data_IF_851626648158
#
_entry.id   IF_851626648158
#
_cell.length_a   1.000
_cell.length_b   1.000
_cell.length_c   1.000
_cell.angle_alpha   90.00
_cell.angle_beta   90.00
_cell.angle_gamma   90.00
#
_symmetry.space_group_name_H-M   'P 1'
#
loop_
_entity.id
_entity.type
_entity.pdbx_description
1 polymer ?
#
# COMPACT_ATOMS: atom_id res chain seq x y z
N UNK A 1 32.08 -15.23 3.48
CA UNK A 1 31.18 -14.39 3.46
C UNK A 1 31.61 -13.00 3.75
N UNK A 2 31.59 -12.06 2.68
CA UNK A 2 31.81 -10.17 3.40
C UNK A 2 30.97 -10.13 4.47
N UNK A 3 31.41 -9.31 5.35
CA UNK A 3 30.67 -8.41 6.15
C UNK A 3 29.74 -7.59 5.56
N UNK A 4 29.16 -6.79 5.77
CA UNK A 4 28.04 -5.67 5.24
C UNK A 4 28.63 -4.60 6.04
N UNK A 5 29.01 -3.43 5.85
CA UNK A 5 29.33 -1.85 6.47
C UNK A 5 27.58 -2.07 6.99
N UNK A 6 28.09 -1.17 8.06
CA UNK A 6 26.76 -0.64 9.54
C UNK A 6 26.93 0.40 9.73
N UNK A 7 28.16 1.32 9.08
CA UNK A 7 28.08 2.52 9.52
C UNK A 7 28.52 3.69 8.28
N UNK A 8 27.83 4.42 7.92
CA UNK A 8 27.62 5.16 7.27
C UNK A 8 27.88 6.94 7.79
N UNK A 9 28.76 7.93 7.10
CA UNK A 9 28.90 8.86 7.21
C UNK A 9 27.82 10.10 6.62
N UNK A 10 27.35 9.26 5.78
CA UNK A 10 26.11 10.11 5.47
C UNK A 10 24.73 9.53 4.94
N UNK A 11 23.52 9.58 4.16
CA UNK A 11 22.73 8.93 3.64
C UNK A 11 23.00 8.42 2.43
N UNK A 12 23.92 9.41 1.66
CA UNK A 12 24.31 9.41 0.41
C UNK A 12 25.12 7.81 0.21
N UNK A 13 26.31 8.23 1.36
CA UNK A 13 27.02 6.73 1.30
C UNK A 13 26.80 5.91 1.56
N UNK A 14 25.55 5.58 2.39
CA UNK A 14 24.39 4.53 2.45
C UNK A 14 24.56 3.80 1.44
N UNK A 15 23.77 5.06 0.47
CA UNK A 15 22.64 4.51 -0.78
C UNK A 15 23.78 3.94 -1.92
N UNK A 16 24.91 4.98 -1.78
CA UNK A 16 25.88 4.36 -2.96
C UNK A 16 26.61 3.08 -2.37
N UNK A 17 26.99 2.48 -1.63
CA UNK A 17 26.91 1.37 -0.80
C UNK A 17 26.12 0.47 -1.57
N UNK A 18 24.71 0.64 -0.86
CA UNK A 18 23.44 -0.20 -1.55
C UNK A 18 23.38 -0.22 -2.25
N UNK A 19 23.60 0.19 -3.55
CA UNK A 19 23.74 0.34 -5.07
C UNK A 19 24.91 -0.66 -5.39
N UNK A 20 25.83 -0.27 -4.77
CA UNK A 20 27.07 -1.47 -5.52
C UNK A 20 26.67 -2.77 -4.67
N UNK A 21 25.69 -3.50 -3.96
CA UNK A 21 25.83 -4.56 -3.54
C UNK A 21 24.73 -5.23 -4.89
N UNK A 22 24.38 -4.74 -5.26
CA UNK A 22 23.61 -5.46 -6.33
C UNK A 22 23.48 -4.75 -8.25
N UNK A 23 24.01 -5.70 -8.84
CA UNK A 23 24.11 -4.70 -10.35
C UNK A 23 23.41 -5.00 -11.21
N UNK A 24 21.89 -4.99 -10.53
CA UNK A 24 20.72 -4.53 -10.88
C UNK A 24 19.88 -4.04 -10.30
N UNK A 25 21.00 -2.90 -9.42
CA UNK A 25 20.12 -2.13 -8.76
C UNK A 25 19.38 -0.22 -9.45
N UNK A 26 17.97 -0.57 -9.95
CA UNK A 26 18.22 0.62 -10.68
C UNK A 26 17.12 1.37 -10.21
N UNK A 27 16.36 2.25 -10.37
CA UNK A 27 15.97 3.58 -9.76
C UNK A 27 16.29 5.18 -8.47
N UNK A 28 15.81 5.26 -7.66
CA UNK A 28 16.06 6.36 -7.28
C UNK A 28 15.67 6.17 -5.62
N UNK A 29 16.21 6.57 -4.70
CA UNK A 29 15.67 6.15 -2.95
C UNK A 29 14.35 6.84 -2.90
N UNK A 30 13.84 6.36 -1.68
CA UNK A 30 12.69 6.73 -1.56
C UNK A 30 12.65 8.37 -0.76
N UNK A 31 11.35 9.38 -0.68
CA UNK A 31 11.70 10.11 0.13
C UNK A 31 11.53 9.60 1.94
N UNK A 32 10.81 8.57 1.93
CA UNK A 32 10.88 7.68 3.25
C UNK A 32 11.98 7.47 3.76
N UNK A 33 12.28 7.89 4.55
CA UNK A 33 13.97 7.78 5.69
C UNK A 33 13.49 6.30 6.09
N UNK A 34 14.40 5.92 6.37
CA UNK A 34 14.12 4.36 7.75
C UNK A 34 14.56 5.01 8.62
N UNK A 35 14.98 3.71 9.93
CA UNK A 35 16.06 3.61 11.05
C UNK A 35 15.08 3.85 12.41
N UNK A 36 15.49 3.89 13.10
CA UNK A 36 14.73 3.67 14.82
C UNK A 36 14.82 4.86 14.77
N UNK A 37 15.37 6.33 14.78
CA UNK A 37 15.17 7.46 15.25
C UNK A 37 13.72 8.20 14.60
N UNK A 38 13.91 7.75 12.97
CA UNK A 38 12.68 8.53 11.99
C UNK A 38 11.44 8.01 12.49
N UNK A 39 11.35 6.62 12.86
CA UNK A 39 9.95 5.93 13.37
C UNK A 39 9.98 6.21 14.15
N UNK A 40 10.32 6.26 15.22
CA UNK A 40 9.70 7.02 16.55
C UNK A 40 9.37 8.37 16.42
N UNK A 41 10.20 9.58 15.82
CA UNK A 41 10.05 10.57 15.14
C UNK A 41 8.39 10.66 14.49
N UNK A 42 8.10 9.54 13.50
CA UNK A 42 6.61 9.14 13.19
C UNK A 42 5.85 9.37 13.93
N UNK A 43 6.36 8.27 15.07
CA UNK A 43 5.24 7.78 15.82
C UNK A 43 4.67 9.17 16.48
N UNK A 44 5.57 9.75 17.14
CA UNK A 44 5.49 11.07 17.70
C UNK A 44 4.47 11.81 17.17
N UNK A 45 3.95 12.21 15.99
CA UNK A 45 3.49 12.75 15.51
C UNK A 45 1.56 12.38 15.11
N UNK A 46 1.80 11.09 15.10
CA UNK A 46 0.23 10.95 14.58
C UNK A 46 -0.80 11.19 15.66
N UNK A 47 -1.82 11.51 14.96
CA UNK A 47 -3.13 12.32 15.50
C UNK A 47 -3.74 11.18 15.16
N UNK A 48 -4.46 10.31 15.86
CA UNK A 48 -5.61 9.47 15.71
C UNK A 48 -6.79 9.18 15.42
N UNK A 49 -7.28 10.80 16.18
CA UNK A 49 -8.50 11.16 16.00
C UNK A 49 -8.90 11.47 14.54
N UNK A 50 -7.68 12.43 14.32
CA UNK A 50 -7.77 12.96 13.01
C UNK A 50 -7.42 11.84 11.77
N UNK A 51 -6.85 10.60 12.05
CA UNK A 51 -6.82 9.64 11.26
C UNK A 51 -8.20 9.14 10.96
N UNK A 52 -8.76 8.91 12.12
CA UNK A 52 -10.14 8.52 12.22
C UNK A 52 -11.25 9.12 11.29
N UNK A 53 -11.14 10.64 11.03
CA UNK A 53 -11.96 11.34 10.22
C UNK A 53 -11.31 11.56 9.05
N UNK A 54 -10.50 11.74 8.72
CA UNK A 54 -9.75 12.00 7.47
C UNK A 54 -9.10 10.95 6.76
N UNK A 55 -8.97 9.92 7.32
CA UNK A 55 -8.02 8.87 6.56
C UNK A 55 -8.67 8.22 4.71
N UNK A 56 -9.61 8.70 4.46
CA UNK A 56 -10.22 8.51 3.49
C UNK A 56 -9.61 9.73 2.20
N UNK A 57 -9.05 10.93 3.04
CA UNK A 57 -8.31 12.02 2.19
C UNK A 57 -7.35 11.46 1.76
N UNK A 58 -6.90 11.96 0.46
CA UNK A 58 -5.70 11.72 0.25
C UNK A 58 -4.41 12.86 0.83
N UNK A 59 -5.22 14.20 1.58
CA UNK A 59 -4.28 15.34 2.38
C UNK A 59 -4.57 14.90 3.67
N UNK A 60 -4.97 13.69 3.87
CA UNK A 60 -5.63 12.94 5.46
C UNK A 60 -4.52 12.78 6.16
N UNK A 61 -5.31 12.40 7.59
CA UNK A 61 -4.30 12.86 8.51
C UNK A 61 -3.90 11.19 8.71
N UNK A 62 -3.18 10.87 7.64
CA UNK A 62 -2.55 9.28 7.73
C UNK A 62 -1.05 9.04 8.04
N UNK A 63 -0.77 8.07 8.99
CA UNK A 63 0.76 7.81 9.87
C UNK A 63 2.26 7.58 9.00
N UNK A 64 1.86 6.84 8.05
CA UNK A 64 2.96 6.64 7.14
C UNK A 64 4.12 5.66 7.95
N UNK A 65 3.13 4.88 9.07
CA UNK A 65 3.57 3.86 10.23
C UNK A 65 4.10 2.65 9.56
N UNK A 66 3.21 1.88 8.52
CA UNK A 66 3.36 0.67 7.83
C UNK A 66 4.75 0.70 7.24
N UNK A 67 5.82 1.02 6.59
CA UNK A 67 7.12 0.68 6.25
C UNK A 67 7.66 0.21 7.79
N UNK A 68 7.75 1.35 8.44
CA UNK A 68 8.55 0.80 9.96
C UNK A 68 7.60 -0.33 10.89
N UNK A 69 6.47 -0.82 10.96
CA UNK A 69 5.64 -1.79 11.14
C UNK A 69 6.37 -3.22 10.66
N UNK A 70 6.29 -3.00 9.50
CA UNK A 70 6.73 -3.75 8.39
C UNK A 70 8.19 -4.78 8.58
N UNK A 71 9.07 -3.39 8.91
CA UNK A 71 10.25 -3.78 9.36
C UNK A 71 10.68 -4.38 10.72
N UNK A 72 9.69 -4.60 11.15
CA UNK A 72 9.64 -4.90 12.66
C UNK A 72 10.55 -3.48 13.62
N UNK A 73 11.04 -2.23 13.19
CA UNK A 73 11.26 -1.45 14.20
C UNK A 73 10.40 -0.64 15.01
N UNK A 74 9.08 -0.62 14.74
CA UNK A 74 8.14 -0.75 15.91
C UNK A 74 6.85 -1.54 15.09
N UNK A 75 6.29 -2.16 17.02
CA UNK A 75 5.24 -2.57 17.34
C UNK A 75 3.16 -2.36 16.92
N UNK A 76 2.95 -3.45 16.56
CA UNK A 76 1.35 -2.92 16.27
C UNK A 76 1.23 -2.55 18.12
N UNK A 77 1.53 -3.06 19.13
CA UNK A 77 1.42 -2.65 20.52
C UNK A 77 1.86 -1.63 21.14
N UNK A 78 2.96 -1.15 20.24
CA UNK A 78 3.74 0.02 20.44
C UNK A 78 3.09 1.59 20.12
N UNK A 79 2.15 1.25 18.65
CA UNK A 79 1.63 2.68 18.01
C UNK A 79 0.09 2.35 18.73
N UNK A 80 -0.68 1.43 19.11
CA UNK A 80 -1.58 1.29 19.85
C UNK A 80 -1.60 2.34 21.17
N UNK A 81 -0.24 1.40 22.14
CA UNK A 81 -0.12 2.42 23.10
C UNK A 81 -0.13 3.68 23.02
N UNK A 82 0.74 4.19 21.95
CA UNK A 82 1.10 5.71 21.60
C UNK A 82 -0.41 6.62 21.63
N UNK A 83 -1.43 5.63 20.70
CA UNK A 83 -2.57 6.43 20.54
C UNK A 83 -3.49 6.22 21.78
N UNK A 84 -3.38 5.36 23.06
CA UNK A 84 -4.30 5.12 24.26
C UNK A 84 -3.83 6.50 25.02
N UNK A 85 -2.63 6.60 24.82
CA UNK A 85 -1.34 7.32 25.91
C UNK A 85 -1.72 9.28 25.48
N UNK A 86 -2.06 9.02 24.30
CA UNK A 86 -2.19 10.27 23.74
C UNK A 86 -3.05 11.20 23.89
N UNK A 87 -4.59 10.32 23.53
CA UNK A 87 -6.01 10.12 24.16
C UNK A 87 -6.53 8.79 24.65
N UNK A 88 -6.84 8.78 26.08
CA UNK A 88 -7.43 8.03 26.63
C UNK A 88 -9.21 7.62 25.90
N UNK A 89 -9.71 8.82 25.42
CA UNK A 89 -10.65 8.14 25.08
C UNK A 89 -10.73 7.36 23.93
N UNK A 90 -10.97 6.10 24.81
CA UNK A 90 -11.21 4.66 23.29
C UNK A 90 -11.94 5.18 22.50
N UNK A 91 -13.28 5.30 22.36
CA UNK A 91 -14.01 5.89 21.44
C UNK A 91 -13.62 6.65 20.18
N UNK A 92 -12.90 8.01 20.78
CA UNK A 92 -12.38 8.85 19.33
C UNK A 92 -11.03 8.07 18.93
N UNK A 93 -10.59 6.59 19.60
CA UNK A 93 -9.22 6.07 19.07
C UNK A 93 -9.60 4.60 18.15
N UNK A 94 -10.78 4.31 18.31
CA UNK A 94 -11.36 2.74 17.78
C UNK A 94 -11.51 3.26 16.52
N UNK A 95 -11.32 3.89 15.39
CA UNK A 95 -11.17 3.60 14.16
C UNK A 95 -9.76 3.76 13.64
N UNK A 96 -8.91 4.19 14.33
CA UNK A 96 -7.49 3.86 14.39
C UNK A 96 -6.90 2.41 15.13
N UNK A 97 -7.29 2.52 15.93
CA UNK A 97 -7.40 0.73 16.40
C UNK A 97 -7.82 -0.12 15.68
N UNK A 98 -8.88 0.17 15.03
CA UNK A 98 -9.58 -1.14 14.29
C UNK A 98 -8.58 -1.37 13.25
N UNK A 99 -8.22 -0.37 12.59
CA UNK A 99 -7.26 -0.25 11.16
C UNK A 99 -5.51 -1.06 11.81
N UNK A 100 -5.39 -0.66 12.86
CA UNK A 100 -4.41 -1.91 13.10
C UNK A 100 -4.66 -3.16 13.48
N UNK A 101 -5.69 -3.49 13.90
CA UNK A 101 -6.47 -4.78 14.26
C UNK A 101 -6.30 -5.48 12.78
N UNK A 102 -6.94 -4.87 11.47
CA UNK A 102 -7.20 -5.86 10.31
C UNK A 102 -5.38 -6.07 9.95
N UNK A 103 -4.17 -5.41 10.39
CA UNK A 103 -2.84 -5.86 9.51
C UNK A 103 -2.74 -7.00 10.84
N UNK A 104 -3.20 -7.18 12.02
CA UNK A 104 -3.09 -8.60 12.40
C UNK A 104 -3.79 -9.38 12.23
N UNK A 105 -5.19 -9.02 11.52
CA UNK A 105 -6.02 -9.86 11.37
C UNK A 105 -5.07 -10.73 9.73
N UNK A 106 -4.59 -9.87 9.39
CA UNK A 106 -4.09 -10.56 7.57
C UNK A 106 -3.19 -11.65 8.19
N UNK A 107 -2.40 -10.73 9.14
CA UNK A 107 -1.24 -11.73 9.66
C UNK A 107 -1.79 -13.37 10.03
N UNK A 108 -3.17 -13.53 10.73
CA UNK A 108 -3.23 -14.29 11.59
C UNK A 108 -4.06 -14.87 10.62
N UNK A 109 -4.86 -14.70 9.61
CA UNK A 109 -5.48 -15.53 8.59
C UNK A 109 -3.96 -16.47 7.80
N UNK A 110 -3.18 -15.61 7.29
CA UNK A 110 -2.23 -15.95 6.61
C UNK A 110 -0.87 -17.07 7.31
N UNK A 111 -1.22 -16.79 8.46
CA UNK A 111 -0.44 -18.39 9.21
C UNK A 111 -1.50 -19.67 9.34
N UNK A 112 -2.83 -19.10 9.31
CA UNK A 112 -3.74 -20.59 9.49
C UNK A 112 -3.57 -21.19 7.99
N UNK A 113 -3.97 -20.17 6.61
CA UNK A 113 -4.04 -20.72 5.69
C UNK A 113 -2.63 -20.24 4.68
N UNK A 114 -1.75 -20.34 4.47
CA UNK A 114 -0.42 -20.03 3.68
C UNK A 114 -0.58 -19.98 2.30
N UNK A 115 -1.53 -20.79 2.23
CA UNK A 115 -1.96 -21.96 0.98
C UNK A 115 -2.60 -20.32 0.33
N UNK A 116 -3.11 -19.61 1.02
CA UNK A 116 -4.24 -18.56 0.59
C UNK A 116 -3.64 -17.54 -0.11
N UNK A 117 -2.59 -17.19 0.17
CA UNK A 117 -1.72 -15.70 0.11
C UNK A 117 -1.84 -15.97 -1.49
N UNK A 118 -1.28 -16.37 -2.14
CA UNK A 118 -1.36 -16.65 -3.64
C UNK A 118 -2.40 -17.14 -4.43
N UNK A 119 -2.97 -18.05 -3.51
CA UNK A 119 -4.62 -18.60 -4.29
C UNK A 119 -5.62 -17.93 -4.35
N UNK A 120 -6.82 -18.08 -5.23
CA UNK A 120 -8.15 -17.65 -5.02
C UNK A 120 -8.52 -18.78 -3.42
N UNK A 121 -9.48 -17.48 -2.83
CA UNK A 121 -10.06 -17.88 -1.80
C UNK A 121 -11.34 -18.27 -1.91
N UNK A 122 -11.89 -17.79 -2.79
CA UNK A 122 -13.43 -18.30 -3.52
C UNK A 122 -13.09 -17.31 -5.04
N UNK A 123 -14.53 -17.98 -5.89
CA UNK A 123 -14.24 -17.87 -7.06
C UNK A 123 -14.91 -15.96 -7.07
N UNK A 124 -14.28 -15.52 -8.33
CA UNK A 124 -14.57 -14.31 -9.21
C UNK A 124 -16.35 -13.66 -9.08
N UNK A 125 -16.66 -12.88 -8.19
CA UNK A 125 -18.07 -12.67 -8.18
C UNK A 125 -18.53 -11.54 -9.47
N UNK A 126 -17.71 -11.48 -10.25
CA UNK A 126 -17.46 -10.33 -11.63
C UNK A 126 -18.45 -10.93 -12.86
N UNK A 127 -18.82 -12.07 -12.96
CA UNK A 127 -19.22 -13.09 -14.43
C UNK A 127 -17.86 -13.51 -14.82
N UNK A 128 -16.57 -13.24 -14.64
CA UNK A 128 -15.44 -13.72 -15.82
C UNK A 128 -14.84 -14.98 -14.34
N UNK A 129 -14.03 -15.81 -15.37
CA UNK A 129 -13.60 -16.99 -14.36
C UNK A 129 -11.93 -16.59 -14.81
N UNK A 130 -11.76 -16.89 -14.13
CA UNK A 130 -9.75 -17.00 -13.30
C UNK A 130 -9.41 -16.98 -14.84
N UNK A 131 -9.63 -17.78 -15.67
CA UNK A 131 -8.52 -17.67 -17.28
C UNK A 131 -9.19 -16.52 -18.43
N UNK A 132 -10.11 -15.68 -17.58
CA UNK A 132 -10.68 -14.42 -18.36
C UNK A 132 -9.17 -13.38 -17.52
N UNK A 133 -8.45 -13.71 -17.01
CA UNK A 133 -7.68 -12.77 -16.42
C UNK A 133 -6.20 -13.09 -17.64
N UNK A 134 -5.85 -11.91 -18.11
CA UNK A 134 -4.25 -12.03 -18.16
C UNK A 134 -2.97 -11.92 -17.21
N UNK A 135 -2.06 -12.56 -17.49
CA UNK A 135 -1.16 -12.80 -16.62
C UNK A 135 0.02 -11.43 -16.53
N UNK A 136 0.16 -10.70 -17.61
CA UNK A 136 1.23 -9.49 -17.69
C UNK A 136 0.40 -8.48 -17.71
N UNK A 137 1.21 -7.33 -16.59
CA UNK A 137 1.15 -5.86 -16.88
C UNK A 137 1.59 -5.25 -18.08
N UNK A 138 0.78 -4.60 -18.56
CA UNK A 138 0.98 -3.90 -20.21
C UNK A 138 1.68 -2.99 -19.69
N UNK A 139 2.78 -2.21 -20.59
CA UNK A 139 4.06 -1.00 -20.85
C UNK A 139 3.40 0.04 -19.90
N UNK A 140 1.71 0.32 -20.48
CA UNK A 140 1.28 1.50 -20.15
C UNK A 140 0.75 2.04 -18.56
N UNK A 141 0.86 0.61 -17.85
CA UNK A 141 0.53 0.59 -16.47
C UNK A 141 2.30 0.61 -16.04
N UNK A 142 3.17 -0.05 -16.84
CA UNK A 142 4.24 -0.37 -15.42
C UNK A 142 4.97 1.12 -15.96
N UNK A 143 4.71 2.23 -16.75
CA UNK A 143 5.24 3.54 -17.23
C UNK A 143 4.58 4.74 -16.96
N UNK A 144 3.27 4.40 -16.44
CA UNK A 144 2.39 5.40 -15.86
C UNK A 144 1.76 6.40 -16.97
N UNK A 145 1.50 5.55 -18.46
CA UNK A 145 0.93 6.07 -19.60
C UNK A 145 -0.46 5.72 -20.18
N UNK A 146 -1.18 5.05 -18.99
CA UNK A 146 -2.70 5.11 -19.34
C UNK A 146 -3.60 6.32 -20.18
N UNK A 147 -4.72 6.10 -20.36
CA UNK A 147 -5.72 6.92 -20.64
C UNK A 147 -6.37 7.84 -19.48
N UNK A 148 -5.88 7.31 -17.88
CA UNK A 148 -6.64 7.47 -17.17
C UNK A 148 -5.73 8.13 -16.00
N UNK A 149 -5.73 9.37 -16.13
CA UNK A 149 -4.72 10.63 -15.42
C UNK A 149 -4.15 10.42 -14.29
N UNK A 150 -5.64 10.28 -13.42
CA UNK A 150 -5.60 9.58 -12.07
C UNK A 150 -5.02 8.50 -11.43
N UNK A 151 -4.89 7.37 -11.99
CA UNK A 151 -4.27 5.65 -12.57
C UNK A 151 -2.68 6.45 -12.72
N UNK A 152 -2.57 7.23 -13.70
CA UNK A 152 -1.42 7.52 -13.76
C UNK A 152 -0.43 8.39 -12.31
N UNK A 153 -1.06 9.26 -11.84
CA UNK A 153 -0.45 9.82 -10.42
C UNK A 153 0.08 8.56 -9.64
N UNK A 154 -0.86 7.93 -9.27
CA UNK A 154 -0.76 6.68 -8.26
C UNK A 154 -0.15 5.95 -8.49
N UNK A 155 0.03 5.57 -10.12
CA UNK A 155 1.31 5.03 -10.36
C UNK A 155 3.00 5.35 -10.01
N UNK A 156 2.61 6.25 -10.53
CA UNK A 156 4.05 7.59 -10.41
C UNK A 156 4.29 7.71 -9.23
N UNK A 157 3.49 7.80 -8.10
CA UNK A 157 3.33 8.23 -6.36
C UNK A 157 4.26 6.58 -5.98
N UNK A 158 3.34 5.38 -6.37
CA UNK A 158 4.12 4.37 -6.19
C UNK A 158 5.77 4.29 -6.29
N UNK A 159 6.00 4.37 -7.79
CA UNK A 159 7.63 3.83 -8.86
C UNK A 159 8.30 5.04 -7.77
N UNK A 160 7.79 6.55 -7.16
CA UNK A 160 8.38 7.52 -6.65
C UNK A 160 8.78 7.42 -5.67
N UNK A 161 8.30 7.07 -4.58
CA UNK A 161 8.47 7.15 -3.03
C UNK A 161 8.40 5.45 -2.72
N UNK A 162 7.69 4.70 -3.50
CA UNK A 162 7.85 3.19 -2.62
C UNK A 162 5.98 3.32 -1.70
N UNK A 163 5.40 4.17 -1.76
CA UNK A 163 4.43 4.53 -1.24
C UNK A 163 3.04 4.95 -1.05
N UNK A 164 1.85 4.37 -0.85
CA UNK A 164 0.73 4.57 -1.53
C UNK A 164 -0.67 4.78 -0.40
N UNK A 165 -0.76 5.74 -0.62
CA UNK A 165 -2.63 5.78 0.39
C UNK A 165 -3.23 4.86 0.09
N UNK A 166 -3.47 4.47 1.77
CA UNK A 166 -4.42 2.91 0.83
C UNK A 166 -5.96 3.23 0.08
N UNK A 167 -6.44 4.40 -0.12
CA UNK A 167 -8.14 4.40 -0.85
C UNK A 167 -6.83 4.36 -2.64
N UNK A 168 -5.89 4.68 -2.62
CA UNK A 168 -5.23 4.87 -4.14
C UNK A 168 -4.77 3.60 -4.31
N UNK A 169 -4.31 2.60 -3.29
CA UNK A 169 -3.81 0.90 -3.92
C UNK A 169 -5.39 0.46 -3.88
N UNK A 170 -6.48 0.99 -3.23
CA UNK A 170 -7.50 0.19 -3.91
C UNK A 170 -8.24 0.55 -5.48
N UNK A 171 -7.98 1.92 -5.40
CA UNK A 171 -8.15 2.32 -6.81
C UNK A 171 -7.26 1.16 -8.13
N UNK A 172 -6.40 1.59 -7.91
CA UNK A 172 -5.13 1.23 -8.30
C UNK A 172 -5.17 -0.26 -8.84
N UNK A 173 -5.59 -1.02 -7.76
CA UNK A 173 -5.93 -2.21 -7.82
C UNK A 173 -7.44 -2.85 -8.29
N UNK A 174 -8.30 -2.00 -8.00
CA UNK A 174 -9.57 -1.98 -9.03
C UNK A 174 -9.60 -1.57 -10.80
N UNK A 175 -8.70 -0.43 -11.08
CA UNK A 175 -8.46 -0.80 -12.28
C UNK A 175 -7.42 -1.78 -12.89
N UNK A 176 -6.79 -2.43 -12.46
CA UNK A 176 -5.50 -3.30 -12.90
C UNK A 176 -6.70 -4.66 -13.00
N UNK A 177 -8.02 -5.03 -12.08
CA UNK A 177 -8.51 -6.08 -12.43
C UNK A 177 -9.48 -6.15 -13.19
N UNK A 178 -10.41 -5.25 -12.95
CA UNK A 178 -11.55 -5.12 -13.37
C UNK A 178 -11.41 -4.43 -14.84
N UNK A 179 -10.78 -3.26 -14.97
CA UNK A 179 -10.86 -2.65 -16.09
C UNK A 179 -9.87 -2.77 -17.11
N UNK A 180 -8.54 -3.71 -16.87
CA UNK A 180 -7.52 -4.54 -17.45
C UNK A 180 -8.09 -5.48 -17.51
N UNK A 181 -8.69 -6.04 -17.00
CA UNK A 181 -8.57 -7.67 -16.60
C UNK A 181 -7.38 -8.51 -16.65
N UNK A 182 -6.41 -7.85 -15.55
CA UNK A 182 -5.41 -8.62 -15.12
C UNK A 182 -5.23 -9.73 -13.83
N UNK A 183 -4.74 -10.80 -13.34
CA UNK A 183 -4.71 -11.38 -12.87
C UNK A 183 -4.30 -10.80 -11.56
N UNK A 184 -4.89 -10.75 -10.29
CA UNK A 184 -4.84 -9.90 -8.65
C UNK A 184 -3.21 -10.42 -8.43
N UNK A 185 -2.93 -11.17 -8.57
CA UNK A 185 -1.57 -12.29 -8.38
C UNK A 185 -0.74 -11.40 -8.84
N UNK A 186 -0.67 -11.14 -10.54
CA UNK A 186 0.08 -10.04 -11.33
C UNK A 186 0.46 -8.88 -10.26
N UNK A 187 -0.68 -8.43 -10.42
CA UNK A 187 -0.78 -6.49 -9.74
C UNK A 187 -0.24 -6.86 -8.04
N UNK A 188 -0.77 -7.78 -7.21
CA UNK A 188 -0.32 -7.66 -6.21
C UNK A 188 1.17 -8.04 -6.00
N UNK A 189 1.53 -8.60 -6.55
CA UNK A 189 3.48 -9.17 -7.36
C UNK A 189 3.99 -7.63 -7.11
N UNK A 190 3.49 -7.11 -7.96
CA UNK A 190 3.85 -5.72 -9.11
C UNK A 190 4.31 -5.02 -7.55
N UNK A 191 2.56 -4.72 -6.63
CA UNK A 191 3.06 -3.71 -5.41
C UNK A 191 4.41 -4.38 -4.35
N UNK A 192 4.41 -5.80 -4.07
CA UNK A 192 5.71 -6.36 -3.59
C UNK A 192 6.75 -5.83 -3.55
N UNK A 193 7.00 -5.21 -4.86
CA UNK A 193 8.32 -5.63 -5.99
C UNK A 193 8.93 -4.09 -5.54
N UNK A 194 7.58 -2.95 -5.44
CA UNK A 194 7.76 -1.11 -5.09
C UNK A 194 7.75 -0.62 -3.45
N UNK A 195 6.40 -1.65 -2.97
CA UNK A 195 6.35 -0.95 -1.81
C UNK A 195 6.91 -0.98 -0.90
N UNK A 196 7.49 -0.31 0.39
CA UNK A 196 8.52 -0.33 1.42
C UNK A 196 7.77 -0.74 2.34
N UNK A 197 6.37 -1.06 2.00
CA UNK A 197 5.45 -1.45 3.63
C UNK A 197 5.12 -2.94 2.53
N UNK A 198 5.20 -3.77 1.74
CA UNK A 198 5.49 -4.38 1.36
C UNK A 198 4.90 -6.29 2.02
N UNK A 199 4.17 -5.95 2.66
CA UNK A 199 3.62 -7.23 3.58
C UNK A 199 2.70 -8.38 2.83
N UNK A 200 3.52 -9.21 2.33
CA UNK A 200 2.60 -10.50 1.54
C UNK A 200 1.17 -10.34 2.07
N UNK A 201 0.73 -10.68 3.33
CA UNK A 201 -0.54 -10.67 4.15
C UNK A 201 -1.47 -9.57 3.61
N UNK A 202 -1.23 -8.57 4.37
CA UNK A 202 -1.85 -7.54 3.92
C UNK A 202 -2.08 -6.97 2.36
N UNK A 203 -1.01 -7.22 1.61
CA UNK A 203 -0.97 -6.84 0.51
C UNK A 203 -1.96 -7.78 -0.32
N UNK A 204 -1.74 -8.99 -0.56
CA UNK A 204 -2.48 -9.83 -1.33
C UNK A 204 -3.90 -10.21 -0.94
N UNK A 205 -4.43 -10.54 0.27
CA UNK A 205 -5.63 -10.33 0.71
C UNK A 205 -6.44 -9.25 0.51
N UNK A 206 -5.89 -7.88 0.55
CA UNK A 206 -6.38 -6.72 0.02
C UNK A 206 -6.67 -6.72 -1.21
N UNK A 207 -5.82 -7.00 -2.21
CA UNK A 207 -5.84 -7.23 -3.57
C UNK A 207 -7.58 -8.61 -3.91
N UNK A 208 -7.17 -9.42 -3.21
CA UNK A 208 -8.34 -10.84 -3.32
C UNK A 208 -9.79 -10.36 -2.57
N UNK A 209 -9.23 -9.28 -1.91
CA UNK A 209 -10.67 -8.12 -1.28
C UNK A 209 -11.19 -7.48 -2.38
N UNK A 210 -10.28 -6.52 -3.21
CA UNK A 210 -10.50 -6.06 -4.27
C UNK A 210 -11.32 -6.76 -5.68
N UNK A 211 -10.64 -7.82 -5.94
CA UNK A 211 -11.35 -8.95 -6.90
C UNK A 211 -12.30 -9.68 -6.57
N UNK A 212 -13.17 -9.91 -5.28
CA UNK A 212 -13.87 -10.52 -4.64
C UNK A 212 -13.45 -12.22 -4.81
N UNK A 213 -12.41 -12.53 -4.53
CA UNK A 213 -11.98 -13.96 -4.73
C UNK A 213 -11.73 -13.55 -2.48
N UNK A 214 -12.28 -13.14 -2.06
CA UNK A 214 -11.81 -12.82 -0.42
C UNK A 214 -13.01 -11.82 0.06
N UNK A 215 -14.30 -11.44 -0.65
CA UNK A 215 -15.15 -10.33 -0.75
C UNK A 215 -16.62 -11.09 -1.08
N UNK A 216 -17.80 -10.65 -0.35
CA UNK A 216 -18.98 -10.77 -0.87
C UNK A 216 -19.47 -10.51 -2.71
N UNK A 217 -18.26 -9.22 -2.81
CA UNK A 217 -18.52 -8.22 -4.02
C UNK A 217 -17.22 -7.97 -4.84
N UNK A 218 -17.11 -7.21 -5.63
CA UNK A 218 -15.95 -6.68 -6.69
C UNK A 218 -15.76 -5.43 -5.81
N UNK A 219 -14.80 -4.89 -6.18
CA UNK A 219 -14.86 -3.22 -5.37
C UNK A 219 -14.10 -2.79 -7.00
N UNK A 220 -15.50 -1.98 -7.21
CA UNK A 220 -15.47 -1.50 -8.90
C UNK A 220 -15.07 0.40 -8.34
N UNK A 221 -13.59 1.28 -8.55
CA UNK A 221 -13.45 2.40 -8.21
C UNK A 221 -14.34 2.95 -9.52
N UNK A 222 -14.84 4.37 -8.53
CA UNK A 222 -15.38 5.60 -10.22
C UNK A 222 -14.89 6.75 -9.69
N UNK A 223 -14.43 7.41 -10.78
CA UNK A 223 -13.99 8.60 -10.55
C UNK A 223 -15.24 9.73 -9.52
N UNK A 224 -16.10 9.43 -9.46
CA UNK A 224 -16.28 10.33 -8.58
C UNK A 224 -16.03 10.53 -6.76
N UNK A 225 -15.64 8.95 -6.62
CA UNK A 225 -14.85 8.91 -5.33
C UNK A 225 -13.45 9.29 -5.14
N UNK A 226 -13.11 9.32 -6.34
CA UNK A 226 -11.43 9.63 -6.75
C UNK A 226 -11.74 11.60 -6.01
N UNK A 227 -12.56 11.96 -7.30
CA UNK A 227 -13.11 13.59 -6.94
C UNK A 227 -13.05 13.55 -5.63
N UNK A 228 -13.87 12.83 -4.99
CA UNK A 228 -14.96 13.30 -3.10
C UNK A 228 -13.16 13.35 -2.77
N UNK A 229 -12.23 12.25 -2.56
CA UNK A 229 -10.95 12.20 -1.78
C UNK A 229 -9.53 12.57 -2.14
N UNK A 230 -9.75 12.73 -4.12
CA UNK A 230 -8.65 13.12 -4.28
C UNK A 230 -8.20 14.45 -5.08
N UNK A 231 -9.24 14.97 -5.37
CA UNK A 231 -9.59 15.97 -6.36
C UNK A 231 -8.47 16.89 -5.79
N UNK A 232 -7.91 17.31 -4.56
CA UNK A 232 -6.99 18.41 -4.20
C UNK A 232 -5.44 18.05 -4.65
N UNK A 233 -5.12 16.93 -5.16
CA UNK A 233 -4.10 15.90 -5.74
C UNK A 233 -3.60 15.53 -7.33
N UNK A 234 -4.90 15.22 -7.69
CA UNK A 234 -5.30 14.43 -8.73
C UNK A 234 -5.91 15.15 -9.79
N UNK A 235 -5.68 14.86 -10.83
CA UNK A 235 -6.74 15.70 -12.48
C UNK A 235 -8.05 14.37 -12.14
N UNK A 236 -8.92 15.10 -11.94
CA UNK A 236 -10.06 14.23 -11.95
C UNK A 236 -11.39 14.12 -13.08
N UNK A 237 -11.06 15.69 -14.04
CA UNK A 237 -11.54 16.04 -15.38
C UNK A 237 -12.00 14.67 -16.07
N UNK A 238 -12.77 14.56 -16.82
CA UNK A 238 -13.60 13.63 -17.47
C UNK A 238 -12.70 13.11 -18.56
N UNK A 239 -12.10 14.32 -19.29
CA UNK A 239 -11.42 13.99 -20.45
C UNK A 239 -10.37 13.81 -20.13
N UNK A 240 -9.39 13.61 -19.13
CA UNK A 240 -7.94 13.15 -18.77
C UNK A 240 -7.94 11.48 -18.37
N UNK A 241 -9.81 11.07 -18.03
CA UNK A 241 -9.81 10.24 -17.53
C UNK A 241 -10.86 9.14 -17.82
N UNK A 242 -10.42 8.83 -19.08
CA UNK A 242 -11.65 7.92 -20.16
C UNK A 242 -11.40 6.49 -20.14
#
# INVERSE_FOLDING_TARGET
MEQLSKNFQSRDALIKYVKSLSRWAEGSESCIIGGTEQAYKTLSKIDPVGYGKTRNFGNGKITKLSPYIHHGIISLNEVRNFALKSNPNIKQNEKFIQELGWRDFWQRIAAQHPDWIWSDVEEYKTGFSFSDYSENLPEDILNAQTNVACINFFIEELLNTGYLHNHARMYLASYVIHFRRIKWQTGAFWFLQHLLDGDEASNNFSWQWVASTFSNKPYIFNLENVDKYFSSLVDTSPENNQ
#
